data_IF_860349642296
#
_entry.id   IF_860349642296
#
_cell.length_a   1.000
_cell.length_b   1.000
_cell.length_c   1.000
_cell.angle_alpha   90.00
_cell.angle_beta   90.00
_cell.angle_gamma   90.00
#
_symmetry.space_group_name_H-M   'P 1'
#
loop_
_entity.id
_entity.type
_entity.pdbx_description
1 polymer ?
#
# COMPACT_ATOMS: atom_id res chain seq x y z
N UNK A 1 -60.16 21.38 4.22
CA UNK A 1 -59.17 21.75 3.95
C UNK A 1 -57.75 21.91 3.72
N UNK A 2 -57.64 21.55 2.44
CA UNK A 2 -56.68 20.38 1.90
C UNK A 2 -55.48 21.06 1.36
N UNK A 3 -54.06 21.54 1.54
CA UNK A 3 -52.77 22.19 1.37
C UNK A 3 -52.00 21.57 0.14
N UNK A 4 -51.76 21.56 -0.95
CA UNK A 4 -51.28 20.04 -1.64
C UNK A 4 -49.85 21.17 -1.92
N UNK A 5 -49.05 20.80 -1.66
CA UNK A 5 -47.58 21.01 -2.01
C UNK A 5 -46.96 20.18 -2.96
N UNK A 6 -46.88 21.34 -4.07
CA UNK A 6 -46.29 20.80 -5.31
C UNK A 6 -44.94 20.83 -5.70
N UNK A 7 -44.16 19.53 -6.08
CA UNK A 7 -42.66 20.16 -6.06
C UNK A 7 -42.14 20.18 -7.15
N UNK A 8 -41.23 21.12 -7.38
CA UNK A 8 -40.86 21.51 -8.85
C UNK A 8 -39.44 20.48 -9.12
N UNK A 9 -39.86 19.68 -9.92
CA UNK A 9 -38.09 18.87 -10.59
C UNK A 9 -37.53 19.59 -11.69
N UNK A 10 -35.97 20.10 -11.12
CA UNK A 10 -35.28 21.40 -12.48
C UNK A 10 -34.02 21.29 -11.79
N UNK A 11 -33.49 19.61 -12.11
CA UNK A 11 -32.39 20.13 -12.31
C UNK A 11 -31.10 18.82 -13.00
N UNK A 12 -31.77 18.05 -14.32
CA UNK A 12 -31.23 17.37 -14.63
C UNK A 12 -30.70 17.73 -16.02
N UNK A 13 -30.95 18.74 -16.57
CA UNK A 13 -29.98 19.29 -18.13
C UNK A 13 -28.67 19.77 -18.64
N UNK A 14 -28.11 20.04 -16.75
CA UNK A 14 -26.55 21.06 -17.07
C UNK A 14 -25.61 19.64 -17.42
N UNK A 15 -25.82 18.80 -17.24
CA UNK A 15 -24.52 17.64 -16.96
C UNK A 15 -24.18 16.94 -18.10
N UNK A 16 -24.80 17.40 -19.32
CA UNK A 16 -24.35 16.16 -20.46
C UNK A 16 -23.61 17.39 -21.23
N UNK A 17 -23.76 18.69 -21.50
CA UNK A 17 -22.38 19.18 -21.99
C UNK A 17 -21.27 19.52 -21.63
N UNK A 18 -20.88 19.44 -20.15
CA UNK A 18 -19.89 19.32 -19.25
C UNK A 18 -18.74 18.21 -19.92
N UNK A 19 -19.66 17.22 -20.17
CA UNK A 19 -19.13 15.57 -20.59
C UNK A 19 -18.50 15.87 -21.71
N UNK A 20 -19.10 16.31 -22.79
CA UNK A 20 -18.36 16.54 -24.03
C UNK A 20 -17.18 17.28 -24.23
N UNK A 21 -17.48 18.27 -23.01
CA UNK A 21 -15.96 19.52 -23.30
C UNK A 21 -14.72 18.92 -22.62
N UNK A 22 -14.95 17.83 -21.66
CA UNK A 22 -14.21 17.13 -20.46
C UNK A 22 -13.18 16.51 -21.58
N UNK A 23 -14.35 15.64 -22.30
CA UNK A 23 -13.45 14.51 -23.27
C UNK A 23 -12.46 14.99 -24.76
N UNK A 24 -13.54 16.69 -24.53
CA UNK A 24 -12.15 17.67 -26.26
C UNK A 24 -11.13 17.69 -25.43
N UNK A 25 -11.25 18.05 -24.21
CA UNK A 25 -9.60 19.30 -23.58
C UNK A 25 -9.13 17.25 -23.29
N UNK A 26 -9.59 16.51 -22.82
CA UNK A 26 -9.02 14.90 -22.65
C UNK A 26 -7.99 14.31 -24.15
N UNK A 27 -8.54 14.65 -25.19
CA UNK A 27 -8.32 14.35 -26.31
C UNK A 27 -7.25 15.39 -26.67
N UNK A 28 -7.16 16.31 -26.56
CA UNK A 28 -5.90 17.59 -26.67
C UNK A 28 -4.50 17.60 -26.37
N UNK A 29 -4.78 16.92 -25.21
CA UNK A 29 -3.80 16.69 -24.27
C UNK A 29 -3.12 15.74 -24.26
N UNK A 30 -3.27 14.30 -25.47
CA UNK A 30 -2.33 12.85 -25.60
C UNK A 30 -1.94 13.00 -26.85
N UNK A 31 -1.50 14.39 -27.66
CA UNK A 31 -0.90 14.17 -28.60
C UNK A 31 0.40 15.18 -28.28
N UNK A 32 1.06 15.13 -27.28
CA UNK A 32 2.23 16.08 -27.27
C UNK A 32 3.44 15.34 -26.37
N UNK A 33 3.44 13.96 -26.48
CA UNK A 33 4.39 13.31 -26.60
C UNK A 33 4.88 11.89 -27.81
N UNK A 34 5.16 12.70 -28.79
CA UNK A 34 6.08 12.52 -29.52
C UNK A 34 7.85 12.58 -29.19
N UNK A 35 8.06 11.70 -28.18
CA UNK A 35 9.25 11.59 -27.70
C UNK A 35 10.60 12.20 -29.13
N UNK A 36 11.48 12.91 -28.62
CA UNK A 36 12.00 13.65 -29.83
C UNK A 36 13.05 12.57 -29.94
N UNK A 37 13.13 12.37 -30.95
CA UNK A 37 13.89 10.89 -31.54
C UNK A 37 15.49 11.73 -31.86
N UNK A 38 16.28 11.23 -31.46
CA UNK A 38 18.15 12.03 -31.71
C UNK A 38 18.49 10.68 -32.58
N UNK A 39 19.62 11.50 -33.25
CA UNK A 39 20.37 11.15 -34.13
C UNK A 39 21.50 10.90 -33.41
N UNK A 40 21.87 9.74 -32.84
CA UNK A 40 23.03 9.29 -32.46
C UNK A 40 24.16 8.79 -33.50
N UNK A 41 25.22 8.89 -33.23
CA UNK A 41 26.72 8.63 -34.02
C UNK A 41 27.92 8.08 -33.65
N UNK A 42 27.86 6.91 -34.20
CA UNK A 42 28.82 5.66 -33.87
C UNK A 42 30.30 6.42 -34.16
N UNK A 43 31.49 5.91 -33.38
CA UNK A 43 32.79 6.06 -33.97
C UNK A 43 33.33 6.11 -34.94
N UNK A 44 32.35 4.52 -35.92
CA UNK A 44 32.96 4.46 -36.76
C UNK A 44 32.45 5.04 -38.15
N UNK A 45 31.60 6.45 -37.51
CA UNK A 45 30.49 7.42 -38.59
C UNK A 45 28.86 6.42 -38.98
N UNK A 46 28.73 4.92 -38.44
CA UNK A 46 27.43 4.73 -39.04
C UNK A 46 26.50 5.37 -37.49
N UNK A 47 25.16 6.22 -38.50
CA UNK A 47 24.39 6.75 -37.63
C UNK A 47 23.05 6.11 -37.43
N UNK A 48 22.56 6.29 -36.47
CA UNK A 48 20.95 6.25 -36.76
C UNK A 48 19.84 6.50 -35.78
N UNK A 49 18.48 6.90 -35.53
CA UNK A 49 17.69 7.39 -34.99
C UNK A 49 16.94 6.73 -34.24
N UNK A 50 17.14 7.33 -32.70
CA UNK A 50 16.30 6.62 -31.82
C UNK A 50 16.64 7.03 -30.48
N UNK A 51 15.79 6.84 -29.41
CA UNK A 51 15.45 7.68 -27.87
C UNK A 51 15.83 7.15 -26.96
N UNK A 52 16.44 8.00 -26.11
CA UNK A 52 17.34 7.34 -24.86
C UNK A 52 16.20 6.89 -23.77
N UNK A 53 16.42 5.49 -23.23
CA UNK A 53 15.91 5.17 -22.31
C UNK A 53 16.36 5.25 -20.75
N UNK A 54 18.04 5.35 -20.62
CA UNK A 54 18.25 4.86 -19.71
C UNK A 54 19.89 5.18 -19.79
N UNK A 55 20.66 5.79 -18.71
CA UNK A 55 21.90 6.07 -18.90
C UNK A 55 22.39 5.31 -17.76
N UNK A 56 22.97 4.28 -17.32
CA UNK A 56 23.88 3.04 -16.38
C UNK A 56 25.01 3.19 -16.65
N UNK A 57 26.11 4.43 -15.77
CA UNK A 57 27.37 4.24 -15.70
C UNK A 57 28.17 4.45 -16.68
N UNK A 58 28.48 3.61 -17.92
CA UNK A 58 29.36 3.62 -18.83
C UNK A 58 28.36 2.90 -20.27
N UNK A 59 26.91 2.71 -19.40
CA UNK A 59 26.46 1.85 -20.29
C UNK A 59 25.12 2.54 -21.11
N UNK A 60 24.27 3.03 -22.25
CA UNK A 60 22.89 3.53 -22.60
C UNK A 60 22.14 2.73 -22.96
N UNK A 61 21.32 3.07 -22.97
CA UNK A 61 20.13 2.00 -23.32
C UNK A 61 19.12 3.09 -24.32
N UNK A 62 18.83 1.87 -25.73
CA UNK A 62 18.37 3.23 -26.62
C UNK A 62 17.30 2.24 -27.03
N UNK A 63 16.06 2.90 -27.78
CA UNK A 63 15.10 1.88 -28.62
C UNK A 63 15.42 2.95 -30.14
N UNK A 64 15.29 2.35 -31.20
CA UNK A 64 16.10 2.69 -32.32
C UNK A 64 14.67 2.79 -32.80
N UNK A 65 14.20 4.12 -33.94
CA UNK A 65 12.84 4.39 -33.90
C UNK A 65 12.31 3.60 -35.29
N UNK A 66 13.62 2.96 -36.17
CA UNK A 66 13.22 2.32 -37.55
C UNK A 66 12.54 1.06 -37.23
N UNK A 67 12.85 0.49 -35.99
CA UNK A 67 12.21 -1.64 -35.46
C UNK A 67 11.76 -1.39 -33.91
N UNK A 68 12.11 -0.39 -33.31
CA UNK A 68 11.31 -0.34 -31.93
C UNK A 68 12.05 -0.93 -31.11
N UNK A 69 13.37 -1.53 -31.45
CA UNK A 69 14.22 -2.87 -30.70
C UNK A 69 15.23 -1.27 -29.88
N UNK A 70 14.80 -2.63 -28.41
CA UNK A 70 15.72 -1.58 -27.32
C UNK A 70 17.47 -2.37 -27.32
N UNK A 71 18.10 -1.30 -27.41
CA UNK A 71 19.50 -1.77 -27.27
C UNK A 71 20.67 -1.15 -26.31
N UNK A 72 21.23 -2.20 -25.51
CA UNK A 72 22.24 -2.03 -24.70
C UNK A 72 23.90 -1.37 -25.10
N UNK A 73 24.34 -0.32 -25.31
CA UNK A 73 25.46 -0.08 -25.81
C UNK A 73 26.31 0.43 -25.05
N UNK A 74 28.04 0.52 -24.62
CA UNK A 74 28.85 1.09 -24.33
C UNK A 74 28.69 2.56 -24.56
N UNK A 75 28.63 3.83 -23.81
CA UNK A 75 29.23 5.14 -24.39
C UNK A 75 29.72 5.03 -24.61
N UNK A 76 31.45 4.71 -25.00
CA UNK A 76 32.23 4.79 -25.66
C UNK A 76 31.78 4.36 -27.39
N UNK A 77 30.86 3.99 -27.44
CA UNK A 77 30.46 3.33 -28.93
C UNK A 77 30.27 4.82 -29.67
N UNK A 78 29.87 5.79 -29.19
CA UNK A 78 29.09 7.03 -29.22
C UNK A 78 30.34 8.00 -30.06
N UNK A 79 30.21 9.18 -30.36
CA UNK A 79 30.88 10.19 -30.55
C UNK A 79 30.59 11.20 -29.12
N UNK A 80 31.96 11.70 -28.92
CA UNK A 80 32.15 12.15 -27.88
C UNK A 80 30.97 13.18 -27.57
N UNK A 81 30.55 14.24 -28.91
CA UNK A 81 29.00 15.04 -28.66
C UNK A 81 27.47 14.05 -28.13
N UNK A 82 27.36 12.90 -28.21
CA UNK A 82 26.58 12.37 -27.91
C UNK A 82 26.56 11.83 -26.18
N UNK A 83 27.82 11.68 -26.22
CA UNK A 83 28.81 11.11 -24.52
C UNK A 83 28.41 12.53 -23.80
N UNK A 84 28.59 13.88 -24.17
CA UNK A 84 28.25 14.74 -23.28
C UNK A 84 26.13 14.83 -22.93
N UNK A 85 26.12 14.27 -24.52
CA UNK A 85 24.08 14.34 -24.35
C UNK A 85 23.88 13.53 -23.32
N UNK A 86 24.39 12.58 -23.41
CA UNK A 86 23.85 11.40 -22.60
C UNK A 86 23.95 12.09 -21.30
N UNK A 87 25.31 12.02 -20.47
CA UNK A 87 25.00 13.02 -19.40
C UNK A 87 24.67 14.02 -19.07
N UNK A 88 23.94 14.92 -19.58
CA UNK A 88 22.88 16.15 -19.56
C UNK A 88 21.68 14.85 -19.63
N UNK A 89 21.18 14.63 -20.69
CA UNK A 89 19.84 13.93 -20.45
C UNK A 89 19.98 13.10 -18.97
N UNK A 90 20.93 12.25 -18.66
CA UNK A 90 20.85 11.83 -17.47
C UNK A 90 20.48 12.84 -15.84
N UNK A 91 21.05 14.25 -16.23
CA UNK A 91 20.57 14.97 -15.14
C UNK A 91 19.34 15.60 -15.69
N UNK A 92 18.37 15.69 -16.40
CA UNK A 92 17.82 16.03 -17.01
C UNK A 92 16.55 15.62 -16.76
N UNK A 93 16.82 13.94 -16.63
CA UNK A 93 15.39 12.84 -16.69
C UNK A 93 16.02 11.82 -15.44
N UNK A 94 16.02 12.07 -14.33
CA UNK A 94 16.63 11.61 -12.94
C UNK A 94 15.73 10.06 -12.79
N UNK A 95 14.67 10.55 -13.06
CA UNK A 95 13.26 9.56 -12.70
C UNK A 95 13.53 8.40 -14.06
N UNK A 96 13.60 8.24 -14.96
CA UNK A 96 13.94 7.76 -16.26
C UNK A 96 15.35 6.91 -15.94
N UNK A 97 16.11 7.95 -15.36
CA UNK A 97 17.31 6.94 -14.84
C UNK A 97 17.64 6.75 -13.83
N UNK A 98 16.47 5.92 -13.10
CA UNK A 98 16.55 5.05 -11.64
C UNK A 98 17.39 3.66 -12.12
N UNK A 99 18.21 2.73 -11.65
CA UNK A 99 18.73 1.87 -12.19
C UNK A 99 17.66 0.88 -11.44
N UNK A 100 18.03 -0.37 -12.58
CA UNK A 100 17.34 -1.90 -12.00
C UNK A 100 15.61 -1.95 -12.98
N UNK A 101 16.14 -1.21 -14.28
CA UNK A 101 14.74 -1.79 -14.87
C UNK A 101 14.46 -2.90 -15.23
N UNK A 102 15.51 -3.27 -15.37
CA UNK A 102 15.43 -4.95 -16.02
C UNK A 102 15.20 -5.70 -14.73
N UNK A 103 15.59 -5.58 -13.46
CA UNK A 103 14.96 -6.15 -12.35
C UNK A 103 13.53 -6.72 -12.30
N UNK A 104 12.92 -7.53 -12.79
CA UNK A 104 11.45 -7.84 -12.72
C UNK A 104 10.90 -8.63 -11.43
N UNK A 105 12.05 -9.60 -10.70
CA UNK A 105 12.26 -10.15 -9.70
C UNK A 105 13.21 -10.01 -8.60
N UNK A 106 12.72 -9.47 -7.07
CA UNK A 106 13.60 -9.15 -6.28
C UNK A 106 13.20 -10.60 -4.97
N UNK A 107 14.28 -11.11 -4.41
CA UNK A 107 13.58 -11.87 -2.91
C UNK A 107 12.87 -11.27 -1.76
N UNK A 108 11.96 -11.03 -1.24
CA UNK A 108 11.43 -10.52 -0.06
C UNK A 108 10.86 -11.27 1.10
N UNK A 109 11.51 -11.14 2.14
CA UNK A 109 11.37 -11.93 3.48
C UNK A 109 11.10 -11.12 4.47
N UNK A 110 9.80 -11.68 5.17
CA UNK A 110 9.21 -10.62 6.24
C UNK A 110 9.30 -11.40 7.54
N UNK A 111 9.78 -10.89 8.28
CA UNK A 111 9.59 -11.57 10.02
C UNK A 111 9.07 -10.81 10.97
N UNK A 112 8.11 -11.06 12.02
CA UNK A 112 8.07 -10.56 12.65
C UNK A 112 8.61 -10.28 14.19
N UNK A 113 9.50 -8.95 13.91
CA UNK A 113 10.43 -8.30 14.92
C UNK A 113 10.10 -8.49 16.37
N UNK A 114 8.78 -7.74 16.37
CA UNK A 114 8.40 -7.43 17.91
C UNK A 114 6.89 -7.59 18.37
N UNK A 115 6.15 -7.92 18.61
CA UNK A 115 4.92 -7.35 18.96
C UNK A 115 4.54 -7.26 20.77
N UNK A 116 3.45 -6.18 20.01
CA UNK A 116 3.23 -5.23 21.41
C UNK A 116 1.92 -5.44 21.32
N UNK A 117 1.60 -6.25 22.70
CA UNK A 117 0.22 -6.83 23.15
C UNK A 117 -0.04 -5.68 24.13
N UNK A 118 -1.57 -5.06 23.88
CA UNK A 118 -2.57 -4.35 24.78
C UNK A 118 -3.64 -5.11 25.24
N UNK A 119 -3.77 -4.61 26.40
CA UNK A 119 -5.61 -4.98 26.80
C UNK A 119 -6.41 -3.98 26.97
N UNK A 120 -7.57 -3.62 26.43
CA UNK A 120 -8.55 -2.57 27.00
C UNK A 120 -9.72 -3.20 27.56
N UNK A 121 -10.39 -2.82 29.02
CA UNK A 121 -11.83 -2.75 29.57
C UNK A 121 -12.50 -2.37 28.58
N UNK A 122 -13.81 -2.90 28.46
CA UNK A 122 -14.88 -2.22 27.80
C UNK A 122 -16.46 -2.81 27.96
N UNK A 123 -17.13 -1.74 28.46
CA UNK A 123 -18.34 -2.09 28.70
C UNK A 123 -18.96 -2.67 27.26
N UNK A 124 -19.81 -3.92 27.24
CA UNK A 124 -20.64 -4.90 26.15
C UNK A 124 -22.02 -4.04 26.17
N UNK A 125 -22.11 -3.17 27.22
CA UNK A 125 -23.56 -2.63 27.40
C UNK A 125 -24.70 -3.92 27.97
N UNK A 126 -24.28 -4.77 28.70
CA UNK A 126 -25.26 -5.47 29.29
C UNK A 126 -24.49 -4.79 30.75
N UNK A 127 -25.73 -5.14 31.84
CA UNK A 127 -25.66 -5.07 33.24
C UNK A 127 -25.81 -6.28 34.06
N UNK A 128 -25.19 -6.78 34.65
CA UNK A 128 -25.04 -7.76 35.69
C UNK A 128 -25.57 -7.15 36.94
N UNK A 129 -26.64 -8.04 37.34
CA UNK A 129 -27.75 -7.31 38.30
C UNK A 129 -26.92 -8.80 39.52
N UNK A 130 -26.03 -8.61 40.69
CA UNK A 130 -25.84 -9.45 41.95
C UNK A 130 -26.48 -9.35 42.81
N UNK A 131 -27.93 -10.42 43.51
CA UNK A 131 -28.54 -10.64 44.33
C UNK A 131 -28.26 -10.61 45.88
N UNK A 132 -27.89 -10.85 46.43
CA UNK A 132 -27.58 -11.18 47.71
C UNK A 132 -28.77 -11.08 48.91
N UNK A 133 -29.04 -12.34 49.40
CA UNK A 133 -30.28 -12.09 49.86
C UNK A 133 -30.18 -12.50 51.59
N UNK A 134 -30.18 -12.63 52.61
CA UNK A 134 -29.64 -13.09 53.61
C UNK A 134 -30.90 -12.88 54.79
N UNK A 135 -31.13 -13.57 55.21
CA UNK A 135 -32.25 -14.06 56.10
C UNK A 135 -31.61 -14.15 57.58
N UNK A 136 -32.36 -13.18 58.61
CA UNK A 136 -32.19 -13.60 59.71
C UNK A 136 -33.38 -13.77 60.98
N UNK A 137 -33.57 -15.07 61.34
CA UNK A 137 -34.49 -15.38 61.98
C UNK A 137 -34.08 -15.26 63.53
N UNK A 138 -34.87 -14.32 64.37
CA UNK A 138 -35.35 -14.73 65.61
C UNK A 138 -36.47 -14.61 66.77
N UNK A 139 -36.35 -15.27 67.36
CA UNK A 139 -36.72 -16.58 68.05
C UNK A 139 -37.58 -16.16 69.70
N UNK A 140 -38.90 -15.90 69.94
CA UNK A 140 -39.31 -14.96 70.95
C UNK A 140 -40.16 -15.88 71.92
N UNK A 141 -40.37 -16.68 73.29
CA UNK A 141 -41.19 -17.38 73.46
C UNK A 141 -42.57 -17.34 72.80
N UNK A 142 -43.56 -16.35 72.49
CA UNK A 142 -44.45 -16.14 71.81
C UNK A 142 -44.74 -15.93 70.61
N UNK A 143 -43.35 -15.50 70.05
CA UNK A 143 -43.56 -15.30 68.39
C UNK A 143 -42.26 -14.83 67.78
N UNK A 144 -42.38 -15.21 66.04
CA UNK A 144 -40.94 -15.80 65.60
C UNK A 144 -41.10 -13.68 64.90
N UNK A 145 -40.03 -13.08 64.90
CA UNK A 145 -39.52 -12.37 63.53
C UNK A 145 -38.13 -12.65 62.54
N UNK A 146 -38.85 -12.63 61.54
CA UNK A 146 -37.90 -12.98 60.11
C UNK A 146 -37.50 -12.00 59.34
N UNK A 147 -36.20 -11.54 59.79
CA UNK A 147 -36.06 -10.56 58.95
C UNK A 147 -35.20 -10.82 57.82
N UNK A 148 -35.33 -10.89 56.25
CA UNK A 148 -34.65 -10.68 55.55
C UNK A 148 -34.37 -9.49 54.41
N UNK A 149 -33.26 -9.43 54.72
CA UNK A 149 -32.28 -8.49 53.84
C UNK A 149 -31.99 -8.79 52.37
N UNK A 150 -32.53 -7.50 51.62
CA UNK A 150 -32.06 -8.17 49.95
C UNK A 150 -31.12 -6.92 49.44
N UNK A 151 -30.03 -7.26 48.90
CA UNK A 151 -28.89 -6.27 48.61
C UNK A 151 -28.75 -6.57 46.71
N UNK A 152 -29.13 -5.70 46.08
CA UNK A 152 -28.73 -5.71 44.93
C UNK A 152 -28.03 -4.88 44.24
N UNK A 153 -26.78 -5.59 43.90
CA UNK A 153 -25.77 -4.68 43.21
C UNK A 153 -25.57 -4.77 41.66
N UNK A 154 -25.68 -3.10 41.20
CA UNK A 154 -25.55 -3.01 39.57
C UNK A 154 -24.38 -2.42 39.43
N UNK A 155 -23.68 -3.88 38.20
CA UNK A 155 -22.63 -3.38 37.78
C UNK A 155 -22.50 -3.27 36.09
N UNK A 156 -22.06 -2.79 35.14
CA UNK A 156 -21.85 -2.97 33.55
C UNK A 156 -20.81 -4.08 33.41
N UNK A 157 -21.23 -4.97 32.93
CA UNK A 157 -20.40 -6.02 32.38
C UNK A 157 -19.75 -5.57 31.25
N UNK A 158 -18.35 -5.62 32.00
CA UNK A 158 -17.11 -5.04 31.45
C UNK A 158 -16.29 -6.76 30.28
N UNK A 159 -16.00 -6.92 28.93
CA UNK A 159 -15.01 -7.49 28.69
C UNK A 159 -13.79 -6.96 28.33
N UNK A 160 -12.71 -7.53 28.81
CA UNK A 160 -10.97 -7.27 28.07
C UNK A 160 -10.71 -7.69 27.04
N UNK A 161 -10.53 -7.48 26.55
CA UNK A 161 -10.03 -7.31 24.77
C UNK A 161 -8.80 -7.02 24.83
N UNK A 162 -7.63 -8.05 23.94
CA UNK A 162 -6.66 -7.97 23.63
C UNK A 162 -6.49 -7.73 22.28
N UNK A 163 -5.57 -6.51 22.14
CA UNK A 163 -5.20 -5.75 21.07
C UNK A 163 -3.90 -6.35 20.38
N UNK A 164 -3.51 -6.46 19.67
CA UNK A 164 -1.95 -6.90 18.87
C UNK A 164 -1.61 -5.91 17.89
N UNK A 165 -0.25 -5.46 18.28
CA UNK A 165 0.57 -4.70 17.20
C UNK A 165 1.91 -5.40 16.60
N UNK A 166 2.24 -5.02 15.97
CA UNK A 166 3.30 -5.86 14.97
C UNK A 166 4.48 -4.81 14.85
N UNK A 167 5.64 -5.08 14.87
CA UNK A 167 6.98 -4.15 13.58
C UNK A 167 7.13 -5.77 12.85
N UNK A 168 7.52 -5.25 12.05
CA UNK A 168 7.68 -6.25 10.44
C UNK A 168 9.37 -6.06 10.13
N UNK A 169 10.45 -6.81 9.98
CA UNK A 169 11.68 -6.69 9.93
C UNK A 169 11.28 -7.41 8.26
N UNK A 170 11.42 -6.27 6.87
CA UNK A 170 11.21 -6.43 5.69
C UNK A 170 12.63 -6.34 4.92
N UNK A 171 13.14 -7.79 4.80
CA UNK A 171 14.30 -8.24 3.94
C UNK A 171 14.16 -7.62 2.54
N UNK A 172 14.64 -7.34 1.72
CA UNK A 172 14.79 -7.32 0.03
C UNK A 172 16.03 -7.59 -0.32
N UNK A 173 16.43 -8.30 -1.28
CA UNK A 173 17.49 -8.67 -1.80
C UNK A 173 17.29 -9.11 -3.28
N UNK A 174 18.19 -8.03 -3.69
CA UNK A 174 18.07 -8.63 -5.85
C UNK A 174 18.99 -9.29 -6.17
N UNK A 175 19.11 -10.39 -6.65
CA UNK A 175 20.17 -10.98 -7.51
C UNK A 175 20.86 -10.80 -9.25
N UNK A 176 19.92 -9.68 -9.43
CA UNK A 176 19.95 -9.20 -10.86
C UNK A 176 20.47 -7.54 -10.86
N UNK A 177 21.11 -7.10 -9.57
CA UNK A 177 21.33 -5.68 -9.63
C UNK A 177 20.85 -4.86 -8.69
N UNK A 178 21.27 -3.72 -8.85
CA UNK A 178 20.58 -2.56 -7.85
C UNK A 178 19.50 -2.20 -8.76
N UNK A 179 18.10 -1.88 -7.78
CA UNK A 179 17.35 -1.68 -8.44
C UNK A 179 16.39 -0.19 -6.87
N UNK A 180 15.79 0.54 -7.56
CA UNK A 180 14.86 1.41 -6.73
C UNK A 180 13.67 0.95 -6.68
N UNK A 181 13.09 0.39 -5.46
CA UNK A 181 11.74 -0.17 -5.39
C UNK A 181 11.26 0.39 -4.13
N UNK A 182 9.68 1.02 -4.51
CA UNK A 182 8.65 1.44 -3.42
C UNK A 182 8.05 0.08 -2.36
N UNK A 183 8.91 -0.10 -1.59
CA UNK A 183 7.80 -0.98 -0.65
C UNK A 183 6.75 -0.61 -0.06
N UNK A 184 5.61 -1.67 0.10
CA UNK A 184 4.49 -0.88 0.57
C UNK A 184 4.46 -1.93 1.59
N UNK A 185 4.02 -2.06 2.95
CA UNK A 185 3.68 -3.05 3.89
C UNK A 185 2.35 -2.65 4.78
N UNK A 186 1.29 -3.37 4.17
CA UNK A 186 -0.03 -3.40 4.29
C UNK A 186 -0.28 -4.39 5.68
N UNK A 187 -0.77 -3.58 6.73
CA UNK A 187 -1.52 -4.20 8.37
C UNK A 187 -2.79 -5.10 7.82
N UNK A 188 -3.09 -5.82 8.72
CA UNK A 188 -4.57 -6.63 8.28
C UNK A 188 -5.57 -6.67 9.49
N UNK A 189 -6.63 -6.22 9.77
CA UNK A 189 -7.79 -6.56 11.03
C UNK A 189 -8.52 -7.29 10.34
N UNK A 190 -8.90 -9.09 10.58
CA UNK A 190 -10.19 -9.02 10.47
C UNK A 190 -11.34 -8.53 10.80
N UNK A 191 -12.13 -8.68 10.34
CA UNK A 191 -13.85 -7.50 10.03
C UNK A 191 -14.60 -8.30 9.06
N UNK A 192 -16.06 -8.72 9.50
CA UNK A 192 -16.96 -8.91 8.16
C UNK A 192 -16.77 -10.12 7.58
N UNK A 193 -16.19 -10.86 8.27
CA UNK A 193 -15.81 -12.67 7.78
C UNK A 193 -14.45 -12.07 6.63
N UNK A 194 -13.94 -11.12 6.40
CA UNK A 194 -12.61 -10.59 5.61
C UNK A 194 -11.32 -10.46 6.07
N UNK A 195 -10.17 -10.59 5.18
CA UNK A 195 -8.93 -10.01 5.96
C UNK A 195 -9.19 -8.29 5.43
N UNK A 196 -9.16 -7.33 6.41
CA UNK A 196 -9.16 -5.96 5.48
C UNK A 196 -7.76 -4.76 6.06
N UNK A 197 -7.30 -4.36 4.87
CA UNK A 197 -6.14 -3.42 5.01
C UNK A 197 -6.51 -2.51 6.22
N UNK A 198 -6.18 -1.82 6.94
CA UNK A 198 -6.17 -0.70 8.00
C UNK A 198 -4.97 0.50 8.02
N UNK A 199 -3.75 -0.42 8.16
CA UNK A 199 -3.05 0.59 7.98
C UNK A 199 -1.43 0.11 6.71
N UNK A 200 -1.04 0.91 5.83
CA UNK A 200 -0.14 0.94 5.26
C UNK A 200 1.08 1.95 4.92
N UNK A 201 1.97 1.31 5.72
CA UNK A 201 3.41 1.57 5.30
C UNK A 201 4.42 2.09 3.99
N UNK A 202 4.64 2.94 3.47
CA UNK A 202 5.50 3.09 2.06
C UNK A 202 6.62 3.63 2.61
N UNK A 203 7.70 3.21 1.71
CA UNK A 203 9.16 3.55 1.59
C UNK A 203 10.07 3.23 -0.15
N UNK A 204 10.54 3.89 -0.21
CA UNK A 204 11.50 3.83 -0.93
C UNK A 204 12.94 3.51 -0.22
N UNK A 205 13.24 2.10 -1.13
CA UNK A 205 14.33 1.51 -0.79
C UNK A 205 15.16 1.09 -1.76
N UNK A 206 16.68 1.33 -1.85
CA UNK A 206 17.61 0.70 -2.78
C UNK A 206 17.81 -0.36 -2.49
N UNK A 207 17.26 -1.20 -3.09
CA UNK A 207 17.99 -2.79 -3.04
C UNK A 207 18.85 -3.18 -3.96
N UNK A 208 20.07 -3.75 -3.31
CA UNK A 208 21.37 -4.84 -3.91
C UNK A 208 21.12 -5.72 -3.44
N UNK A 209 22.36 -6.74 -3.78
CA UNK A 209 23.13 -7.82 -3.50
C UNK A 209 22.99 -8.08 -1.67
N UNK A 210 21.98 -8.50 -1.15
CA UNK A 210 22.05 -8.04 0.85
C UNK A 210 22.16 -7.13 1.11
N UNK A 211 21.22 -6.06 0.47
CA UNK A 211 21.08 -4.87 0.99
C UNK A 211 19.58 -4.17 0.72
N UNK A 212 18.78 -3.60 1.62
CA UNK A 212 17.57 -3.49 1.39
C UNK A 212 16.14 -3.95 2.10
N UNK A 213 16.71 -3.24 3.89
CA UNK A 213 16.10 -3.61 5.24
C UNK A 213 15.07 -2.74 5.04
N UNK A 214 14.10 -2.62 5.64
CA UNK A 214 13.39 -1.51 6.38
C UNK A 214 12.87 -2.28 7.48
N UNK A 215 12.11 -1.18 8.52
CA UNK A 215 11.22 -1.98 9.88
C UNK A 215 9.75 -1.09 9.23
N UNK A 216 8.48 -1.53 9.65
CA UNK A 216 7.17 -0.68 9.46
C UNK A 216 6.83 -1.62 10.62
N UNK A 217 5.74 -0.96 11.26
CA UNK A 217 5.39 -1.10 12.61
C UNK A 217 3.67 -0.52 12.81
N UNK A 218 2.74 -1.23 13.39
CA UNK A 218 1.60 -0.95 13.49
C UNK A 218 1.40 -0.68 15.09
N UNK A 219 -0.23 -0.09 15.73
CA UNK A 219 -0.16 0.27 16.85
C UNK A 219 -1.38 -1.03 17.19
N UNK A 220 -1.13 -1.66 18.35
CA UNK A 220 -2.07 -2.49 18.91
C UNK A 220 -3.49 -2.48 18.42
N UNK A 221 -4.46 -3.26 17.73
CA UNK A 221 -5.49 -3.26 16.86
C UNK A 221 -6.57 -4.38 17.42
N UNK A 222 -7.49 -4.78 17.47
CA UNK A 222 -8.52 -5.39 18.01
C UNK A 222 -8.70 -6.58 16.63
N UNK A 223 -8.40 -7.98 16.62
CA UNK A 223 -8.98 -8.32 15.74
C UNK A 223 -7.46 -8.63 14.44
N UNK A 224 -6.07 -7.94 15.32
CA UNK A 224 -5.26 -8.65 13.83
C UNK A 224 -4.50 -9.97 13.55
N UNK A 225 -4.76 -9.66 12.20
CA UNK A 225 -4.83 -10.96 11.28
C UNK A 225 -3.63 -11.17 10.75
N UNK A 226 -3.00 -10.05 10.12
CA UNK A 226 -1.48 -10.12 9.77
C UNK A 226 -0.95 -9.02 8.88
N UNK A 227 0.29 -9.53 8.27
CA UNK A 227 1.22 -8.62 7.41
C UNK A 227 1.21 -8.93 5.96
N UNK A 228 0.88 -8.15 4.92
CA UNK A 228 1.32 -8.17 3.87
C UNK A 228 2.54 -7.42 3.31
N UNK A 229 3.52 -7.66 2.26
CA UNK A 229 4.55 -6.22 1.78
C UNK A 229 4.96 -6.61 0.37
N UNK A 230 4.59 -5.70 -0.05
CA UNK A 230 4.80 -5.83 -1.44
C UNK A 230 6.26 -4.59 -2.01
N UNK A 231 6.70 -4.80 -3.36
CA UNK A 231 7.73 -4.36 -3.82
C UNK A 231 7.28 -4.11 -4.99
N UNK A 232 7.60 -2.66 -5.71
CA UNK A 232 7.03 -2.25 -7.23
C UNK A 232 8.10 -1.43 -7.74
N UNK A 233 8.79 -1.90 -8.27
CA UNK A 233 9.96 -1.42 -9.47
C UNK A 233 9.68 0.27 -9.57
N UNK A 234 10.44 1.01 -8.86
CA UNK A 234 9.80 2.69 -9.51
C UNK A 234 10.57 2.98 -11.15
N UNK A 235 11.22 2.41 -11.35
CA UNK A 235 11.35 2.74 -12.81
C UNK A 235 10.28 2.15 -13.91
N UNK A 236 10.47 0.71 -13.09
CA UNK A 236 9.06 0.33 -14.49
C UNK A 236 7.33 0.21 -14.02
N UNK A 237 7.27 0.70 -12.34
CA UNK A 237 5.92 0.38 -11.67
C UNK A 237 5.33 -0.86 -11.96
N UNK A 238 6.25 -2.21 -12.05
CA UNK A 238 5.93 -3.29 -12.16
C UNK A 238 5.96 -3.92 -10.71
N UNK A 239 5.41 -4.48 -9.97
CA UNK A 239 5.43 -5.13 -8.56
C UNK A 239 6.28 -6.59 -8.95
N UNK A 240 7.49 -6.50 -8.61
CA UNK A 240 9.23 -7.05 -8.41
C UNK A 240 8.95 -8.08 -7.28
N UNK A 241 7.97 -8.11 -6.01
CA UNK A 241 8.20 -9.12 -5.13
C UNK A 241 6.80 -8.77 -4.11
N UNK A 242 6.35 -9.92 -3.91
CA UNK A 242 5.84 -10.36 -2.85
C UNK A 242 5.69 -11.20 -1.29
N UNK A 243 5.40 -10.64 -0.41
CA UNK A 243 5.84 -11.39 1.16
C UNK A 243 4.55 -11.67 1.87
N UNK A 244 3.89 -12.06 2.11
CA UNK A 244 2.92 -12.37 3.40
C UNK A 244 2.87 -13.22 4.58
N UNK A 245 2.23 -12.82 5.95
CA UNK A 245 2.53 -14.00 7.00
C UNK A 245 1.99 -14.68 6.86
N UNK A 246 1.20 -15.18 6.09
CA UNK A 246 0.46 -16.03 5.75
C UNK A 246 0.30 -16.23 4.23
N UNK A 247 -0.19 -17.21 3.45
CA UNK A 247 -0.39 -17.59 2.08
C UNK A 247 -2.04 -17.07 1.61
N UNK A 248 -2.58 -16.45 2.47
CA UNK A 248 -3.91 -15.64 2.03
C UNK A 248 -3.86 -14.49 2.12
N UNK A 249 -3.13 -14.04 2.82
CA UNK A 249 -2.75 -12.71 2.75
C UNK A 249 -1.56 -12.00 2.00
N UNK A 250 -0.52 -13.15 1.30
CA UNK A 250 0.18 -13.17 0.07
C UNK A 250 -0.79 -12.29 -1.51
N UNK A 251 -1.37 -13.54 -1.51
CA UNK A 251 -2.74 -13.86 -2.42
C UNK A 251 -3.38 -12.35 -2.32
N UNK A 252 -3.92 -12.35 -1.44
CA UNK A 252 -4.98 -10.97 -1.01
C UNK A 252 -4.01 -9.42 -1.79
N UNK A 253 -2.59 -9.38 -1.32
CA UNK A 253 -1.91 -8.33 -1.75
C UNK A 253 -1.48 -8.21 -3.30
N UNK A 254 -1.31 -9.82 -4.05
CA UNK A 254 -1.28 -9.75 -4.87
C UNK A 254 -2.74 -9.43 -5.65
N UNK A 255 -3.51 -10.00 -5.73
CA UNK A 255 -4.72 -8.99 -5.81
C UNK A 255 -5.01 -7.49 -6.06
N UNK A 256 -5.02 -7.36 -4.67
CA UNK A 256 -4.89 -5.27 -4.47
C UNK A 256 -3.71 -4.71 -5.39
N UNK A 257 -2.74 -5.32 -5.33
CA UNK A 257 -1.66 -4.85 -6.27
C UNK A 257 -2.30 -4.36 -7.84
N UNK A 258 -2.59 -5.98 -8.73
CA UNK A 258 -3.01 -5.81 -9.99
C UNK A 258 -4.30 -5.25 -10.22
N UNK A 259 -4.99 -4.33 -9.19
CA UNK A 259 -6.39 -3.93 -9.14
C UNK A 259 -6.54 -2.40 -9.11
N UNK A 260 -4.69 -1.62 -8.65
CA UNK A 260 -4.98 -0.29 -8.21
C UNK A 260 -5.23 -0.29 -6.74
N UNK A 261 -5.54 -0.91 -5.59
CA UNK A 261 -6.75 -0.66 -4.54
C UNK A 261 -5.80 -0.99 -3.38
N UNK A 262 -4.50 -0.50 -3.60
CA UNK A 262 -3.89 -0.85 -2.27
C UNK A 262 -4.31 0.13 -1.47
N UNK A 263 -3.90 1.44 -1.71
CA UNK A 263 -4.36 2.69 -0.50
C UNK A 263 -6.31 2.80 -0.21
N UNK A 264 -6.91 1.72 -0.75
CA UNK A 264 -8.52 1.88 -0.50
C UNK A 264 -8.52 0.46 0.31
#
# INVERSE_FOLDING_TARGET
MILAVTKINKTKIRCKKWQYLLKLILLALTLNTAGHSYTFTSNDGASFEGQILQVEGNTVTVVRDSDKKEFSLPQSRFSEKDQAYFKQWAKENPQLNLPGRNVTQISLRCTTARTNDESIIRETGRTLIDVNVSSSVYWDYDWITVETTVTATARAETEKVRLKGATVHVKASSVSGPVFARIYTAFFVKSGGGAKIFKVDERNVRIDLGQGELYASCNPVENYYGYGTVAINLATGHMIGVAGSNHQIEQLMKKKVSSGNLSQ
#
